data_IF_702477672683
#
_entry.id   IF_702477672683
#
_cell.length_a   1.000
_cell.length_b   1.000
_cell.length_c   1.000
_cell.angle_alpha   90.00
_cell.angle_beta   90.00
_cell.angle_gamma   90.00
#
_symmetry.space_group_name_H-M   'P 1'
#
loop_
_entity.id
_entity.type
_entity.pdbx_description
1 polymer ?
#
# COMPACT_ATOMS: atom_id res chain seq x y z
N UNK A 1 -9.08 34.73 2.92
CA UNK A 1 -10.96 35.23 3.14
C UNK A 1 -11.91 33.49 2.96
N UNK A 2 -11.95 33.09 1.48
CA UNK A 2 -13.03 32.72 0.90
C UNK A 2 -12.26 30.99 1.54
N UNK A 3 -11.34 30.64 1.34
CA UNK A 3 -10.77 29.16 1.95
C UNK A 3 -10.40 29.01 3.26
N UNK A 4 -10.43 30.16 3.96
CA UNK A 4 -9.98 30.33 5.53
C UNK A 4 -11.46 30.24 6.19
N UNK A 5 -12.76 31.08 5.46
CA UNK A 5 -14.58 30.64 5.59
C UNK A 5 -14.75 28.86 5.27
N UNK A 6 -14.16 29.00 4.37
CA UNK A 6 -14.35 27.28 4.02
C UNK A 6 -13.75 26.21 4.92
N UNK A 7 -12.39 26.20 5.64
CA UNK A 7 -11.69 25.51 6.55
C UNK A 7 -12.84 25.88 7.84
N UNK A 8 -12.63 27.10 8.53
CA UNK A 8 -13.74 26.66 9.52
C UNK A 8 -15.04 27.00 9.83
N UNK A 9 -15.68 26.92 8.84
CA UNK A 9 -16.86 26.49 9.01
C UNK A 9 -17.37 25.22 7.96
N UNK A 10 -16.69 24.97 7.25
CA UNK A 10 -17.19 23.77 6.39
C UNK A 10 -16.01 23.05 6.77
N UNK A 11 -15.11 23.07 6.70
CA UNK A 11 -14.07 21.65 7.17
C UNK A 11 -13.93 21.07 8.18
N UNK A 12 -13.72 21.67 9.53
CA UNK A 12 -13.34 21.72 10.68
C UNK A 12 -14.27 21.10 11.54
N UNK A 13 -15.72 21.59 11.59
CA UNK A 13 -16.52 20.94 12.00
C UNK A 13 -16.91 19.53 11.41
N UNK A 14 -16.76 19.03 10.21
CA UNK A 14 -16.90 17.74 9.09
C UNK A 14 -15.76 16.95 9.68
N UNK A 15 -14.52 17.52 10.20
CA UNK A 15 -13.66 16.74 8.90
C UNK A 15 -13.65 15.04 9.14
N UNK A 16 -13.77 14.90 10.92
CA UNK A 16 -13.39 13.98 11.33
C UNK A 16 -14.68 12.95 10.92
N UNK A 17 -15.80 13.10 10.75
CA UNK A 17 -16.75 12.49 9.95
C UNK A 17 -16.01 12.44 8.28
N UNK A 18 -16.01 13.56 7.58
CA UNK A 18 -15.42 13.07 6.23
C UNK A 18 -14.44 12.04 6.29
N UNK A 19 -13.55 12.18 6.84
CA UNK A 19 -12.42 10.85 7.57
C UNK A 19 -12.87 10.25 7.81
N UNK A 20 -13.68 9.65 8.53
CA UNK A 20 -14.29 8.45 8.71
C UNK A 20 -14.97 7.59 7.22
N UNK A 21 -15.92 8.51 6.81
CA UNK A 21 -16.62 7.96 5.42
C UNK A 21 -15.53 7.88 4.42
N UNK A 22 -15.04 8.91 4.21
CA UNK A 22 -13.54 8.58 3.52
C UNK A 22 -12.61 7.18 3.39
N UNK A 23 -12.37 6.75 4.43
CA UNK A 23 -11.86 5.96 4.60
C UNK A 23 -12.71 4.19 4.78
N UNK A 24 -14.28 4.70 4.98
CA UNK A 24 -14.99 3.56 4.50
C UNK A 24 -14.47 3.57 2.79
N UNK A 25 -15.17 4.21 1.87
CA UNK A 25 -15.26 4.49 0.74
C UNK A 25 -13.74 3.90 0.47
N UNK A 26 -12.61 4.21 0.78
CA UNK A 26 -10.69 3.67 0.18
C UNK A 26 -11.34 1.61 0.44
N UNK A 27 -11.62 1.72 1.67
CA UNK A 27 -12.33 0.43 2.13
C UNK A 27 -12.81 -0.54 1.00
N UNK A 28 -14.24 0.22 0.79
CA UNK A 28 -14.90 -0.12 -0.30
C UNK A 28 -14.07 -0.58 -1.88
N UNK A 29 -13.70 0.10 -2.03
CA UNK A 29 -12.56 0.29 -3.08
C UNK A 29 -11.94 -0.79 -3.16
N UNK A 30 -11.02 -1.09 -2.38
CA UNK A 30 -9.99 -1.86 -1.92
C UNK A 30 -10.95 -3.53 -2.16
N UNK A 31 -11.77 -3.36 -1.52
CA UNK A 31 -12.90 -4.62 -1.86
C UNK A 31 -13.46 -4.88 -2.85
N UNK A 32 -13.29 -4.19 -3.54
CA UNK A 32 -13.41 -4.16 -5.06
C UNK A 32 -15.07 -3.65 -5.76
N UNK A 33 -15.10 -2.74 -5.18
CA UNK A 33 -16.56 -2.25 -5.39
C UNK A 33 -16.44 -1.03 -5.59
N UNK A 34 -17.60 -0.62 -6.64
CA UNK A 34 -17.35 0.51 -7.62
C UNK A 34 -17.79 1.94 -6.55
N UNK A 35 -16.81 2.58 -6.57
CA UNK A 35 -16.88 3.39 -5.75
C UNK A 35 -16.49 5.52 -6.80
N UNK A 36 -17.05 6.44 -6.12
CA UNK A 36 -16.79 7.52 -6.66
C UNK A 36 -15.52 8.05 -6.58
N UNK A 37 -14.48 7.21 -7.21
CA UNK A 37 -13.02 8.52 -7.12
C UNK A 37 -12.91 9.86 -7.51
N UNK A 38 -13.54 10.32 -8.36
CA UNK A 38 -13.46 11.60 -8.41
C UNK A 38 -13.95 12.38 -7.26
N UNK A 39 -15.20 12.18 -6.60
CA UNK A 39 -15.47 12.21 -4.98
C UNK A 39 -14.64 12.32 -4.01
N UNK A 40 -14.41 10.81 -4.06
CA UNK A 40 -12.95 10.79 -3.17
C UNK A 40 -12.21 11.76 -3.17
N UNK A 41 -11.21 11.80 -3.93
CA UNK A 41 -10.17 12.42 -4.48
C UNK A 41 -10.51 13.99 -4.47
N UNK A 42 -11.48 14.55 -4.78
CA UNK A 42 -12.09 16.32 -4.37
C UNK A 42 -12.20 16.17 -2.93
N UNK A 43 -12.77 15.39 -2.39
CA UNK A 43 -13.06 15.84 -0.86
C UNK A 43 -11.48 15.52 -0.50
N UNK A 44 -10.70 14.39 -0.60
CA UNK A 44 -9.20 14.59 0.20
C UNK A 44 -8.37 15.62 -0.47
N UNK A 45 -8.50 15.95 -2.13
CA UNK A 45 -7.88 17.46 -2.30
C UNK A 45 -8.33 18.77 -1.58
N UNK A 46 -9.60 18.31 -0.53
CA UNK A 46 -10.03 20.00 -0.38
C UNK A 46 -9.11 20.31 1.37
N UNK A 47 -8.47 19.24 1.78
CA UNK A 47 -7.73 19.39 2.56
C UNK A 47 -6.29 19.71 2.47
N UNK A 48 -6.05 19.50 1.22
CA UNK A 48 -4.61 20.16 1.05
C UNK A 48 -4.62 21.71 0.00
N UNK A 49 -5.91 22.17 -0.47
CA UNK A 49 -6.03 23.36 -0.87
C UNK A 49 -6.12 24.04 0.00
N UNK A 50 -6.61 23.90 0.80
CA UNK A 50 -7.18 25.09 2.25
C UNK A 50 -5.98 25.43 2.49
N UNK A 51 -4.47 24.92 2.80
CA UNK A 51 -3.62 25.28 3.45
C UNK A 51 -2.58 25.74 2.55
N UNK A 52 -2.91 25.66 0.93
CA UNK A 52 -1.90 26.07 0.30
C UNK A 52 -1.77 27.50 0.12
N UNK A 53 -2.37 28.07 0.52
CA UNK A 53 -1.81 29.80 0.64
C UNK A 53 -1.14 29.93 2.05
N UNK A 54 -1.31 29.34 2.93
CA UNK A 54 -0.26 29.39 3.95
C UNK A 54 1.41 29.12 3.69
N UNK A 55 1.88 30.41 4.41
CA UNK A 55 3.25 29.88 3.44
C UNK A 55 4.10 28.81 4.64
N UNK A 56 3.74 28.19 5.90
CA UNK A 56 4.19 27.28 6.84
C UNK A 56 2.78 26.07 7.02
N UNK A 57 3.27 24.80 6.64
CA UNK A 57 2.53 24.23 7.14
C UNK A 57 1.10 23.44 5.98
N UNK A 58 1.91 24.18 4.68
CA UNK A 58 0.64 23.53 3.84
C UNK A 58 -0.36 22.26 3.26
N UNK A 59 0.14 21.06 4.14
CA UNK A 59 -0.19 19.80 3.90
C UNK A 59 -0.55 19.42 5.61
N UNK A 60 -0.07 20.33 6.75
CA UNK A 60 -0.57 20.28 8.02
C UNK A 60 -1.97 18.86 8.64
N UNK A 61 -2.84 20.16 7.76
CA UNK A 61 -4.63 19.28 8.12
C UNK A 61 -4.37 18.20 7.42
N UNK A 62 -3.90 17.72 5.96
CA UNK A 62 -3.92 16.91 5.26
C UNK A 62 -3.00 15.21 5.84
N UNK A 63 -1.78 15.65 6.64
CA UNK A 63 -0.69 14.75 7.25
C UNK A 63 -1.58 14.66 8.36
N UNK A 64 -2.07 15.79 9.47
CA UNK A 64 -2.78 15.14 10.83
C UNK A 64 -4.27 14.49 11.00
N UNK A 65 -4.87 15.30 9.59
CA UNK A 65 -6.59 14.44 9.79
C UNK A 65 -6.53 13.26 9.19
N UNK A 66 -6.11 13.00 8.01
CA UNK A 66 -6.32 12.51 7.22
C UNK A 66 -5.33 11.37 6.39
N UNK A 67 -3.82 11.70 6.75
CA UNK A 67 -2.40 11.14 6.12
C UNK A 67 -2.49 9.91 6.84
N UNK A 68 -2.14 10.17 8.58
CA UNK A 68 -2.13 9.06 9.12
C UNK A 68 -2.76 8.25 9.79
N UNK A 69 -4.20 8.52 9.28
CA UNK A 69 -5.46 7.34 9.93
C UNK A 69 -5.20 6.55 8.33
N UNK A 70 -4.99 6.96 7.20
CA UNK A 70 -4.98 6.27 5.81
C UNK A 70 -3.93 5.23 5.79
N UNK A 71 -2.75 5.42 6.82
CA UNK A 71 -1.83 4.88 6.81
C UNK A 71 -2.11 3.60 7.47
N UNK A 72 -2.72 4.06 8.95
CA UNK A 72 -2.90 2.98 9.76
C UNK A 72 -3.86 1.82 8.95
N UNK A 73 -5.23 2.46 8.67
CA UNK A 73 -5.88 1.70 7.77
C UNK A 73 -5.43 0.70 6.91
N UNK A 74 -4.47 1.08 5.87
CA UNK A 74 -4.11 0.83 5.28
C UNK A 74 -3.22 0.06 5.63
N UNK A 75 -2.33 -0.60 6.44
CA UNK A 75 -1.43 -1.39 7.29
C UNK A 75 -2.71 -2.19 7.82
N UNK A 76 -3.46 -1.67 8.72
CA UNK A 76 -4.20 -3.06 9.07
C UNK A 76 -5.32 -3.95 7.67
N UNK A 77 -4.97 -3.10 6.83
CA UNK A 77 -5.97 -4.37 5.97
C UNK A 77 -5.48 -4.75 4.91
N UNK A 78 -4.11 -4.37 4.79
CA UNK A 78 -3.12 -5.03 4.04
C UNK A 78 -2.40 -6.95 5.13
N UNK A 79 -2.45 -6.19 6.33
CA UNK A 79 -2.02 -6.81 7.42
C UNK A 79 -3.06 -8.50 7.01
N UNK A 80 -4.33 -7.91 7.58
CA UNK A 80 -5.77 -9.18 7.51
C UNK A 80 -6.01 -9.79 6.12
N UNK A 81 -5.42 -8.63 4.88
CA UNK A 81 -5.73 -9.68 3.28
C UNK A 81 -4.04 -10.47 3.42
N UNK A 82 -2.99 -10.09 3.80
CA UNK A 82 -1.75 -10.81 3.79
C UNK A 82 -2.04 -12.25 4.56
N UNK A 83 -2.55 -12.20 5.61
CA UNK A 83 -2.41 -13.36 6.67
C UNK A 83 -3.38 -14.06 6.01
N UNK A 84 -4.45 -14.13 5.76
CA UNK A 84 -5.29 -14.70 5.24
C UNK A 84 -4.89 -14.98 3.82
N UNK A 85 -4.78 -14.51 2.73
CA UNK A 85 -3.52 -15.40 1.85
C UNK A 85 -2.76 -15.82 1.84
N UNK A 86 -1.89 -15.59 2.84
CA UNK A 86 -1.05 -17.07 3.18
C UNK A 86 -1.45 -18.44 3.94
N UNK A 87 -2.59 -18.27 4.48
CA UNK A 87 -3.23 -19.17 5.30
C UNK A 87 -4.13 -20.30 4.31
N UNK A 88 -4.29 -19.14 2.85
CA UNK A 88 -5.39 -20.24 1.61
C UNK A 88 -5.33 -20.56 0.65
N UNK A 89 -3.73 -20.12 0.41
CA UNK A 89 -3.14 -20.03 -1.00
C UNK A 89 -1.77 -20.95 -0.90
N UNK A 90 -1.54 -21.62 -2.27
CA UNK A 90 0.05 -21.92 -2.46
C UNK A 90 0.81 -20.37 -2.39
N UNK A 91 2.58 -21.05 -2.24
CA UNK A 91 3.34 -19.83 -2.14
C UNK A 91 2.89 -19.21 -3.89
N UNK A 92 3.39 -20.15 -4.91
CA UNK A 92 2.86 -19.29 -6.55
C UNK A 92 1.33 -18.66 -6.39
N UNK A 93 0.13 -19.03 -5.43
CA UNK A 93 -0.41 -18.52 -5.92
C UNK A 93 -0.76 -17.16 -5.19
N UNK A 94 -0.02 -17.12 -3.87
CA UNK A 94 0.33 -16.27 -3.30
C UNK A 94 1.12 -15.00 -3.79
N UNK A 95 2.21 -15.00 -5.04
CA UNK A 95 2.66 -14.31 -5.30
C UNK A 95 2.01 -13.30 -6.39
N UNK A 96 1.23 -14.16 -7.44
CA UNK A 96 0.52 -13.70 -8.23
C UNK A 96 -0.70 -13.22 -7.62
N UNK A 97 -0.84 -13.26 -6.60
CA UNK A 97 -2.09 -12.19 -5.88
C UNK A 97 -1.53 -11.13 -5.10
N UNK A 98 -0.19 -11.13 -4.83
CA UNK A 98 0.52 -10.46 -3.92
C UNK A 98 0.50 -8.98 -4.92
N UNK A 99 1.63 -9.44 -6.21
CA UNK A 99 1.54 -8.36 -7.23
C UNK A 99 0.84 -7.56 -7.79
N UNK A 100 -0.62 -8.36 -8.05
CA UNK A 100 -1.70 -7.87 -8.54
C UNK A 100 -2.22 -7.17 -7.40
N UNK A 101 -2.43 -6.84 -6.23
CA UNK A 101 -2.93 -6.16 -5.03
C UNK A 101 -1.98 -5.04 -4.88
N UNK A 102 -0.45 -4.92 -4.94
CA UNK A 102 0.20 -3.91 -4.86
C UNK A 102 0.27 -2.68 -5.93
N UNK A 103 0.43 -3.36 -7.28
CA UNK A 103 -0.35 -2.97 -8.59
C UNK A 103 -1.74 -1.76 -8.41
N UNK A 104 -2.54 -2.56 -8.28
CA UNK A 104 -4.05 -2.17 -7.76
C UNK A 104 -3.46 -0.61 -6.76
N UNK A 105 -2.63 -1.43 -5.93
CA UNK A 105 -2.48 0.01 -4.61
C UNK A 105 -2.02 0.88 -4.97
N UNK A 106 -0.99 0.66 -6.18
CA UNK A 106 0.23 1.49 -6.64
C UNK A 106 -0.94 2.79 -7.15
N UNK A 107 -1.84 2.17 -8.31
CA UNK A 107 -3.14 2.83 -9.01
C UNK A 107 -3.71 3.64 -8.53
N UNK A 108 -3.86 3.42 -7.47
CA UNK A 108 -5.20 3.74 -6.54
C UNK A 108 -4.75 5.19 -5.59
N UNK A 109 -3.65 4.80 -4.94
CA UNK A 109 -2.53 5.63 -4.33
C UNK A 109 -2.24 7.10 -5.18
N UNK A 110 -1.71 6.31 -6.33
CA UNK A 110 -1.85 7.89 -7.60
C UNK A 110 -2.85 9.02 -8.04
N UNK A 111 -3.98 7.78 -7.84
CA UNK A 111 -5.15 8.54 -8.89
C UNK A 111 -5.91 8.89 -7.42
N UNK A 112 -6.16 8.92 -6.01
CA UNK A 112 -6.64 9.65 -4.84
C UNK A 112 -6.15 10.25 -4.10
N UNK A 113 -4.68 9.95 -3.96
CA UNK A 113 -3.75 10.68 -2.82
C UNK A 113 -2.73 11.85 -3.17
N UNK A 114 -2.64 12.78 -2.19
CA UNK A 114 -1.50 13.47 -2.54
C UNK A 114 -0.33 12.61 -2.68
N UNK A 115 0.55 13.57 -3.97
CA UNK A 115 2.02 12.66 -3.77
C UNK A 115 2.99 12.82 -2.54
N UNK A 116 2.73 13.33 -1.33
CA UNK A 116 3.37 13.35 -0.24
C UNK A 116 3.14 11.85 0.48
N UNK A 117 1.78 11.30 0.51
CA UNK A 117 1.44 10.22 0.29
C UNK A 117 1.89 8.49 -0.18
N UNK A 118 1.66 9.34 -1.54
CA UNK A 118 1.73 7.81 -2.72
C UNK A 118 2.73 6.90 -2.05
N UNK A 119 3.95 7.45 -2.27
CA UNK A 119 4.88 6.10 -1.65
C UNK A 119 4.89 6.00 -0.13
N UNK A 120 3.77 6.58 0.74
CA UNK A 120 4.22 5.72 2.34
C UNK A 120 2.84 4.94 2.33
N UNK A 121 1.76 4.92 0.95
CA UNK A 121 1.01 3.81 0.94
C UNK A 121 1.20 3.08 0.79
N UNK A 122 1.99 2.93 -0.48
CA UNK A 122 3.05 1.83 -1.53
C UNK A 122 3.61 1.10 -0.07
N UNK A 123 4.64 1.64 0.60
CA UNK A 123 5.41 0.95 1.70
C UNK A 123 4.52 0.05 2.72
N UNK A 124 3.65 1.02 3.11
CA UNK A 124 2.42 -0.12 3.61
C UNK A 124 2.08 -1.53 3.18
N UNK A 125 1.24 -0.89 2.22
CA UNK A 125 0.75 -2.67 1.27
C UNK A 125 2.12 -3.22 1.12
N UNK A 126 3.09 -2.59 0.53
CA UNK A 126 4.53 -3.24 0.42
C UNK A 126 4.67 -4.31 1.45
N UNK A 127 5.25 -3.56 2.37
CA UNK A 127 5.78 -4.18 4.01
C UNK A 127 4.64 -5.44 3.98
N UNK A 128 3.13 -5.17 4.30
CA UNK A 128 2.19 -5.87 4.63
C UNK A 128 2.40 -7.07 3.85
N UNK A 129 2.42 -7.23 2.54
CA UNK A 129 2.26 -8.11 1.48
C UNK A 129 3.85 -9.20 1.32
N UNK A 130 4.64 -8.47 1.32
CA UNK A 130 6.00 -9.06 1.54
C UNK A 130 6.86 -8.95 2.18
N UNK A 131 7.20 -7.87 3.19
CA UNK A 131 8.19 -7.75 3.93
C UNK A 131 7.76 -8.93 5.19
N UNK A 132 6.85 -8.97 5.70
CA UNK A 132 6.17 -9.54 6.99
C UNK A 132 5.99 -11.19 6.90
N UNK A 133 5.96 -11.58 5.20
CA UNK A 133 6.31 -13.06 4.76
C UNK A 133 7.61 -13.59 4.08
N UNK A 134 8.29 -12.27 4.18
CA UNK A 134 9.92 -12.75 3.78
C UNK A 134 10.24 -14.12 4.23
N UNK A 135 10.00 -14.57 5.49
CA UNK A 135 11.05 -15.90 5.62
C UNK A 135 10.34 -17.20 5.08
N UNK A 136 8.69 -16.92 4.77
CA UNK A 136 7.96 -18.23 4.40
C UNK A 136 8.24 -18.05 2.86
N UNK A 137 8.34 -16.90 1.86
CA UNK A 137 8.70 -16.66 0.87
C UNK A 137 10.43 -17.42 0.28
N UNK A 138 11.07 -16.96 0.98
CA UNK A 138 12.67 -17.56 1.00
C UNK A 138 12.63 -19.28 1.09
N UNK A 139 11.66 -19.62 2.11
CA UNK A 139 11.88 -21.51 2.47
C UNK A 139 11.04 -22.00 0.90
N UNK A 140 9.96 -21.46 0.54
CA UNK A 140 9.73 -21.86 -0.58
C UNK A 140 10.89 -21.85 -2.08
N UNK A 141 11.25 -20.11 -2.18
CA UNK A 141 12.13 -19.94 -2.91
C UNK A 141 13.47 -21.47 -3.33
N UNK A 142 13.78 -21.93 -2.18
CA UNK A 142 14.91 -23.12 -2.71
C UNK A 142 13.96 -24.10 -3.09
N UNK A 143 13.14 -24.45 -2.92
CA UNK A 143 12.28 -25.59 -3.42
C UNK A 143 12.20 -25.08 -5.19
N UNK A 144 11.66 -23.85 -5.25
CA UNK A 144 11.23 -23.34 -6.83
C UNK A 144 12.78 -23.37 -7.23
N UNK A 145 13.77 -23.07 -6.72
CA UNK A 145 15.23 -23.21 -7.56
C UNK A 145 15.53 -24.59 -7.59
N UNK A 146 14.91 -25.56 -6.93
CA UNK A 146 15.53 -27.11 -7.47
C UNK A 146 14.34 -28.06 -8.35
N UNK A 147 13.15 -27.08 -8.02
CA UNK A 147 12.19 -27.48 -9.45
C UNK A 147 12.33 -26.55 -10.49
N UNK A 148 13.28 -26.05 -10.47
CA UNK A 148 13.58 -24.88 -11.82
C UNK A 148 12.33 -24.11 -12.44
N UNK A 149 11.52 -23.93 -11.36
CA UNK A 149 10.48 -22.83 -11.82
C UNK A 149 10.71 -21.65 -11.86
N UNK A 150 11.13 -21.28 -12.89
CA UNK A 150 11.77 -19.90 -13.18
C UNK A 150 10.76 -18.95 -13.28
N UNK A 151 9.37 -19.21 -13.48
CA UNK A 151 8.50 -18.29 -14.08
C UNK A 151 8.31 -17.21 -12.21
N UNK A 152 8.44 -18.76 -11.32
CA UNK A 152 7.81 -18.11 -9.76
C UNK A 152 8.27 -17.31 -9.21
N UNK A 153 10.30 -17.97 -9.37
CA UNK A 153 10.96 -17.13 -9.32
C UNK A 153 11.25 -15.60 -9.93
N UNK A 154 11.00 -15.49 -11.42
CA UNK A 154 10.96 -14.09 -11.67
C UNK A 154 9.75 -13.47 -10.47
N UNK A 155 9.03 -14.17 -10.32
CA UNK A 155 7.60 -13.34 -9.53
C UNK A 155 8.27 -12.74 -8.52
N UNK A 156 8.20 -13.59 -7.47
CA UNK A 156 9.23 -13.70 -6.40
C UNK A 156 10.12 -12.29 -6.39
N UNK A 157 11.03 -12.29 -7.38
CA UNK A 157 12.16 -11.37 -7.79
C UNK A 157 11.95 -9.57 -7.58
N UNK A 158 10.64 -10.18 -9.05
CA UNK A 158 9.84 -8.70 -8.68
C UNK A 158 9.13 -8.49 -7.48
N UNK A 159 9.26 -9.36 -6.57
CA UNK A 159 8.61 -8.77 -5.44
C UNK A 159 9.34 -8.36 -4.25
N UNK A 160 10.62 -8.72 -4.33
CA UNK A 160 11.58 -8.62 -3.31
C UNK A 160 12.56 -7.64 -3.52
N UNK A 161 13.03 -7.35 -5.15
CA UNK A 161 13.55 -6.37 -5.63
C UNK A 161 13.29 -4.88 -4.91
N UNK A 162 12.06 -4.72 -4.51
CA UNK A 162 11.41 -3.44 -3.47
C UNK A 162 12.33 -3.45 -2.01
N UNK A 163 12.88 -4.56 -1.80
CA UNK A 163 12.74 -4.87 0.24
C UNK A 163 14.43 -5.13 0.12
N UNK A 164 15.11 -4.18 0.79
CA UNK A 164 16.42 -4.70 0.61
C UNK A 164 16.97 -5.81 1.29
N UNK A 165 16.60 -6.40 2.13
CA UNK A 165 16.28 -7.63 3.10
C UNK A 165 15.76 -8.91 2.21
N UNK A 166 14.74 -8.65 1.65
CA UNK A 166 14.27 -9.86 0.76
C UNK A 166 15.12 -10.34 -0.63
N UNK A 167 15.77 -8.95 -1.32
CA UNK A 167 16.26 -9.01 -2.42
C UNK A 167 18.02 -9.75 -1.61
N UNK A 168 18.63 -9.45 -0.75
CA UNK A 168 19.72 -9.88 -0.34
C UNK A 168 19.76 -11.79 -0.17
N UNK A 169 18.25 -12.24 0.88
CA UNK A 169 17.75 -13.43 0.64
C UNK A 169 18.20 -14.64 -0.53
N UNK A 170 17.34 -13.72 -1.18
CA UNK A 170 17.28 -14.45 -2.54
C UNK A 170 18.54 -14.59 -3.55
N UNK A 171 19.70 -13.55 -3.02
CA UNK A 171 21.20 -13.96 -3.87
C UNK A 171 21.62 -14.61 -3.00
N UNK A 172 21.81 -14.42 -1.89
CA UNK A 172 22.08 -15.96 -1.14
C UNK A 172 21.61 -17.34 -1.39
N UNK A 173 20.48 -17.48 -1.08
CA UNK A 173 20.15 -18.49 -2.16
C UNK A 173 20.38 -18.78 -3.27
N UNK A 174 20.22 -18.45 -4.24
CA UNK A 174 21.21 -18.79 -5.55
C UNK A 174 22.71 -19.00 -5.48
N UNK A 175 23.26 -18.30 -4.96
CA UNK A 175 24.81 -18.74 -4.26
C UNK A 175 24.86 -20.30 -3.76
N UNK A 176 24.20 -20.39 -2.88
CA UNK A 176 24.50 -21.73 -2.19
C UNK A 176 23.77 -22.64 -2.98
N UNK A 177 23.05 -22.69 -3.92
CA UNK A 177 22.87 -23.47 -4.64
C UNK A 177 23.82 -24.01 -5.83
N UNK A 178 24.51 -22.92 -6.39
CA UNK A 178 25.46 -23.04 -7.39
C UNK A 178 26.34 -23.53 -6.44
N UNK A 179 26.70 -23.65 -5.61
CA UNK A 179 27.84 -24.13 -4.54
C UNK A 179 28.05 -25.72 -4.40
N UNK A 180 26.59 -25.94 -4.06
CA UNK A 180 26.14 -27.20 -4.14
C UNK A 180 25.86 -28.23 -5.41
N UNK A 181 25.62 -27.47 -6.70
CA UNK A 181 25.84 -28.23 -7.74
C UNK A 181 27.33 -28.65 -7.90
#
# INVERSE_FOLDING_TARGET
LALEIWKEVIIEPIKEKLVAELLVEIKRDRDGENTQHNVIHGAIESFVIVQEYYSRGKLQLYESEFEQKLLEETREFYRTVSSRLVSELTCSAYLVKADHLIRQEKVRASQLFHNSSTNKVNKECDGQLVENHVTLLQSECRQMIKDENLEDLGRMYSLMKSSVTGLRSMVQLLEDNIKEK
#
